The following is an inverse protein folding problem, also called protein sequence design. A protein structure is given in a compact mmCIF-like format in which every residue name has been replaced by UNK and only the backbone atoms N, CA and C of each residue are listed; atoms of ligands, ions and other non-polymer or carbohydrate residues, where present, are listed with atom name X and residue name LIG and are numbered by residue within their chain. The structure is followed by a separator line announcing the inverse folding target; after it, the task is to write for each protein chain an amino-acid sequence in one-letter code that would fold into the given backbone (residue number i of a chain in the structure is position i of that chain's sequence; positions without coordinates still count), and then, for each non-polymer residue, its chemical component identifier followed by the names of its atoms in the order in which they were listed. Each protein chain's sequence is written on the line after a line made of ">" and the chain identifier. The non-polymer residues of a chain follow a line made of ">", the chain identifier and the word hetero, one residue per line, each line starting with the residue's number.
data_IF_174895896769
#
_entry.id   IF_174895896769
#
_cell.length_a   1.000
_cell.length_b   1.000
_cell.length_c   1.000
_cell.angle_alpha   90.00
_cell.angle_beta   90.00
_cell.angle_gamma   90.00
#
_symmetry.space_group_name_H-M   'P 1'
#
loop_
_entity.id
_entity.type
_entity.pdbx_description
1 polymer ?
#
# COMPACT_ATOMS: atom_id res chain seq x y z
N UNK A 1 -10.61 -16.93 -9.65
CA UNK A 1 -10.16 -17.17 -11.30
C UNK A 1 -10.68 -16.11 -12.45
N UNK A 2 -12.16 -15.51 -11.88
CA UNK A 2 -12.45 -13.83 -12.64
C UNK A 2 -11.74 -13.11 -12.40
N UNK A 3 -11.55 -12.36 -11.04
CA UNK A 3 -10.39 -11.44 -10.84
C UNK A 3 -9.15 -11.24 -11.45
N UNK A 4 -8.31 -12.64 -11.57
CA UNK A 4 -7.40 -13.04 -12.36
C UNK A 4 -7.20 -12.40 -13.70
N UNK A 5 -8.44 -12.80 -14.00
CA UNK A 5 -7.98 -12.25 -15.93
C UNK A 5 -8.94 -10.97 -16.54
N UNK A 6 -9.57 -10.27 -15.60
CA UNK A 6 -9.94 -9.10 -15.36
C UNK A 6 -8.29 -8.16 -15.08
N UNK A 7 -7.70 -8.38 -14.06
CA UNK A 7 -6.71 -7.83 -13.70
C UNK A 7 -5.15 -7.80 -15.16
N UNK A 8 -5.54 -9.14 -15.41
CA UNK A 8 -4.35 -9.33 -16.55
C UNK A 8 -4.91 -9.03 -17.48
N UNK A 9 -5.89 -8.00 -18.13
CA UNK A 9 -6.57 -7.71 -19.74
C UNK A 9 -6.28 -6.36 -19.43
N UNK A 10 -5.93 -5.69 -18.39
CA UNK A 10 -6.28 -4.36 -17.94
C UNK A 10 -4.62 -3.40 -18.56
N UNK A 11 -4.47 -2.67 -19.48
CA UNK A 11 -3.40 -1.59 -19.88
C UNK A 11 -3.46 -0.89 -18.58
N UNK A 12 -2.70 -0.53 -17.88
CA UNK A 12 -2.07 1.09 -17.20
C UNK A 12 -1.01 2.13 -17.32
N UNK A 13 -1.61 2.64 -17.47
CA UNK A 13 -0.43 3.66 -18.00
C UNK A 13 0.80 3.66 -16.69
N UNK A 14 2.22 3.29 -17.54
CA UNK A 14 3.14 3.30 -17.23
C UNK A 14 4.19 4.70 -16.54
N UNK A 15 3.58 4.80 -15.60
CA UNK A 15 4.04 6.10 -14.97
C UNK A 15 5.35 5.88 -13.97
N UNK A 16 6.89 6.20 -14.45
CA UNK A 16 8.25 6.09 -13.66
C UNK A 16 7.70 6.25 -12.10
N UNK A 17 8.33 6.01 -11.34
CA UNK A 17 8.54 6.59 -9.86
C UNK A 17 8.74 8.04 -9.83
N UNK A 18 9.77 8.89 -11.11
CA UNK A 18 10.43 10.18 -10.41
C UNK A 18 9.39 10.61 -10.99
N UNK A 19 8.01 10.25 -12.15
CA UNK A 19 6.68 10.94 -12.25
C UNK A 19 5.38 10.58 -11.32
N UNK A 20 5.96 10.30 -10.12
CA UNK A 20 4.79 9.68 -8.90
C UNK A 20 3.91 10.84 -8.47
N UNK A 21 4.09 11.97 -8.68
CA UNK A 21 3.36 12.96 -8.92
C UNK A 21 2.50 13.22 -9.67
N UNK A 22 2.53 12.79 -10.94
CA UNK A 22 1.55 12.97 -11.73
C UNK A 22 0.14 12.19 -11.51
N UNK A 23 0.10 10.86 -10.33
CA UNK A 23 -1.27 10.50 -10.42
C UNK A 23 -1.81 11.43 -9.38
N UNK A 24 -1.03 12.23 -8.48
CA UNK A 24 -2.33 13.08 -7.84
C UNK A 24 -2.71 14.19 -8.74
N UNK A 25 -2.63 14.53 -9.99
CA UNK A 25 -2.71 15.60 -10.73
C UNK A 25 -3.42 15.27 -11.80
N UNK A 26 -3.60 14.08 -12.40
CA UNK A 26 -4.21 13.63 -13.64
C UNK A 26 -5.36 12.65 -13.17
N UNK A 27 -6.19 12.91 -13.28
CA UNK A 27 -7.70 11.62 -13.10
C UNK A 27 -7.76 10.56 -13.78
N UNK A 28 -7.26 10.35 -14.88
CA UNK A 28 -7.10 9.32 -15.68
C UNK A 28 -6.33 8.30 -15.51
N UNK A 29 -5.47 8.83 -14.09
CA UNK A 29 -4.58 7.73 -13.56
C UNK A 29 -4.81 7.24 -12.19
N UNK A 30 -6.30 7.89 -12.06
CA UNK A 30 -6.47 7.56 -10.14
C UNK A 30 -7.38 5.88 -10.50
N UNK A 31 -8.11 5.40 -10.90
CA UNK A 31 -9.19 4.36 -11.22
C UNK A 31 -8.47 3.08 -11.91
N UNK A 32 -7.20 3.20 -12.53
CA UNK A 32 -6.16 2.02 -13.26
C UNK A 32 -6.15 1.06 -12.24
N UNK A 33 -6.64 -0.03 -12.57
CA UNK A 33 -5.92 -1.45 -11.94
C UNK A 33 -5.92 -2.53 -13.08
N UNK A 34 -4.70 -2.86 -12.71
CA UNK A 34 -4.04 -3.93 -13.29
C UNK A 34 -2.45 -3.55 -13.46
N UNK A 35 -1.89 -4.09 -14.21
CA UNK A 35 -0.20 -4.07 -13.80
C UNK A 35 0.76 -4.28 -15.56
N UNK A 36 1.80 -3.40 -15.27
CA UNK A 36 2.55 -3.06 -16.83
C UNK A 36 3.87 -3.37 -16.33
N UNK A 37 4.99 -3.73 -17.19
CA UNK A 37 6.69 -3.88 -17.05
C UNK A 37 7.01 -2.84 -18.42
N UNK A 38 7.98 -2.46 -17.64
CA UNK A 38 8.94 -1.27 -17.86
C UNK A 38 10.38 -1.90 -18.63
N UNK A 39 10.77 -1.32 -19.59
CA UNK A 39 11.65 -1.73 -20.13
C UNK A 39 12.94 -2.41 -19.78
N UNK A 40 13.09 -2.20 -18.78
CA UNK A 40 14.53 -2.51 -17.38
C UNK A 40 14.35 -3.66 -16.90
N UNK A 41 12.68 -3.66 -17.47
CA UNK A 41 11.97 -5.19 -16.15
C UNK A 41 11.57 -4.90 -14.92
N UNK A 42 11.37 -3.81 -14.10
CA UNK A 42 10.77 -3.68 -13.18
C UNK A 42 9.43 -3.88 -13.80
N UNK A 43 8.37 -3.43 -12.54
CA UNK A 43 6.97 -3.31 -13.26
C UNK A 43 6.44 -2.23 -12.21
N UNK A 44 5.08 -1.45 -12.94
CA UNK A 44 3.85 -0.63 -12.11
C UNK A 44 3.03 -1.50 -11.59
N UNK A 45 2.14 -1.54 -10.45
CA UNK A 45 1.02 -2.57 -10.28
C UNK A 45 0.27 -0.68 -9.86
N UNK A 46 -1.42 -1.26 -10.56
CA UNK A 46 -1.77 0.19 -10.18
C UNK A 46 -3.38 -0.56 -9.50
N UNK A 47 -3.63 -0.25 -8.55
CA UNK A 47 -5.31 -0.53 -8.23
C UNK A 47 -5.86 0.61 -7.38
N UNK A 48 -7.54 0.66 -7.71
CA UNK A 48 -7.97 1.71 -7.17
C UNK A 48 -9.02 0.84 -5.97
N UNK A 49 -9.63 1.15 -5.27
CA UNK A 49 -10.72 1.35 -4.24
C UNK A 49 -11.67 1.92 -3.91
N UNK A 50 -12.97 2.69 -4.48
CA UNK A 50 -14.17 3.59 -3.52
C UNK A 50 -13.95 2.97 -2.01
N UNK A 51 -14.15 3.66 -1.46
CA UNK A 51 -14.37 3.90 0.31
C UNK A 51 -15.39 4.57 0.67
N UNK A 52 -16.61 4.12 0.45
CA UNK A 52 -17.75 5.14 1.04
C UNK A 52 -17.84 4.92 2.29
N UNK A 53 -17.94 6.39 3.34
CA UNK A 53 -17.69 6.14 4.83
C UNK A 53 -16.58 6.41 5.24
N UNK A 54 -15.56 6.48 4.79
CA UNK A 54 -14.19 6.31 5.08
C UNK A 54 -13.52 8.05 5.15
N UNK A 55 -13.09 7.90 6.55
CA UNK A 55 -11.97 9.56 6.54
C UNK A 55 -10.53 8.93 6.68
N UNK A 56 -9.75 10.15 6.04
CA UNK A 56 -8.37 9.83 5.94
C UNK A 56 -8.15 9.91 7.50
N UNK A 57 -8.33 9.70 8.67
CA UNK A 57 -8.57 9.88 9.65
C UNK A 57 -8.84 8.94 10.15
N UNK A 58 -9.52 7.87 10.04
CA UNK A 58 -9.85 6.57 10.04
C UNK A 58 -8.54 5.17 9.18
N UNK A 59 -8.45 6.17 8.57
CA UNK A 59 -7.06 4.99 7.34
C UNK A 59 -6.02 5.60 8.62
N UNK A 60 -6.06 6.89 8.78
CA UNK A 60 -4.46 6.86 9.54
C UNK A 60 -4.76 6.21 10.50
N UNK A 61 -5.40 6.03 11.84
CA UNK A 61 -6.31 5.33 13.21
C UNK A 61 -5.44 4.18 12.66
N UNK A 62 -6.13 3.29 11.82
CA UNK A 62 -5.73 1.97 11.30
C UNK A 62 -4.24 1.46 11.17
N UNK A 63 -3.32 2.11 10.31
CA UNK A 63 -1.94 2.10 10.40
C UNK A 63 -1.54 2.51 11.71
N UNK A 64 -1.79 3.15 12.53
CA UNK A 64 -1.05 2.81 13.80
C UNK A 64 -2.00 1.93 14.70
N UNK A 65 -2.68 1.50 14.69
CA UNK A 65 -3.74 0.62 15.47
C UNK A 65 -3.60 -0.69 15.69
N UNK A 66 -3.02 -1.06 14.12
CA UNK A 66 -3.35 -2.71 13.42
C UNK A 66 -1.86 -3.09 13.74
N UNK A 67 -0.80 -2.82 13.69
CA UNK A 67 0.33 -3.35 14.02
C UNK A 67 0.75 -3.75 15.52
N UNK A 68 -0.27 -3.54 16.33
CA UNK A 68 0.16 -3.68 17.49
C UNK A 68 -0.47 -4.86 18.46
N UNK A 69 -1.64 -5.59 17.00
CA UNK A 69 -1.61 -7.07 17.43
C UNK A 69 -1.50 -7.72 16.23
N UNK A 70 -1.59 -8.88 16.52
CA UNK A 70 -1.27 -9.90 14.90
C UNK A 70 -2.94 -10.02 14.81
N UNK A 71 -4.12 -10.59 15.59
CA UNK A 71 -5.42 -10.43 15.11
C UNK A 71 -5.84 -9.23 14.45
N UNK A 72 -5.71 -7.99 14.49
CA UNK A 72 -5.98 -6.37 14.17
C UNK A 72 -5.51 -6.56 12.91
N UNK A 73 -4.30 -7.21 12.82
CA UNK A 73 -3.41 -7.49 11.30
C UNK A 73 -4.10 -8.45 10.35
N UNK A 74 -4.62 -9.54 10.41
CA UNK A 74 -5.19 -10.78 10.20
C UNK A 74 -6.95 -10.88 9.86
N UNK A 75 -7.79 -9.82 10.35
CA UNK A 75 -8.91 -9.53 9.84
C UNK A 75 -8.70 -8.25 8.50
N UNK A 76 -7.71 -7.74 8.31
CA UNK A 76 -7.45 -7.30 7.33
C UNK A 76 -7.78 -8.17 6.15
N UNK A 77 -6.66 -9.25 5.85
CA UNK A 77 -6.86 -10.31 5.07
C UNK A 77 -6.83 -11.16 5.81
N UNK A 78 -7.92 -12.17 6.12
CA UNK A 78 -7.94 -13.89 6.48
C UNK A 78 -7.71 -14.31 5.54
N UNK A 79 -6.54 -15.07 6.25
CA UNK A 79 -6.00 -16.51 5.50
C UNK A 79 -4.29 -15.85 4.67
N UNK A 80 -4.17 -14.46 4.25
CA UNK A 80 -3.10 -14.35 3.87
C UNK A 80 -2.33 -13.34 4.75
N UNK A 81 -2.68 -12.08 5.62
CA UNK A 81 -2.05 -12.20 6.34
C UNK A 81 -1.89 -12.91 8.34
N UNK A 82 -0.87 -13.01 8.67
CA UNK A 82 -0.28 -14.64 9.03
C UNK A 82 -0.18 -13.48 10.93
N UNK A 83 0.29 -12.33 10.71
CA UNK A 83 1.16 -11.66 11.92
C UNK A 83 1.86 -10.24 11.29
N UNK A 84 2.14 -9.59 12.14
CA UNK A 84 2.79 -8.42 12.59
C UNK A 84 3.61 -8.43 13.38
N UNK A 85 4.36 -7.11 13.72
CA UNK A 85 5.23 -6.57 14.57
C UNK A 85 5.34 -5.41 14.15
N UNK A 86 6.39 -4.55 15.24
CA UNK A 86 6.80 -3.39 14.99
C UNK A 86 8.61 -3.40 15.62
N UNK A 87 9.57 -3.15 15.62
CA UNK A 87 10.58 -2.83 16.05
C UNK A 87 10.39 -2.04 17.13
N UNK A 88 11.44 -2.55 18.31
CA UNK A 88 11.04 -1.88 19.44
C UNK A 88 11.68 -0.20 19.61
N UNK A 89 12.85 0.02 18.64
CA UNK A 89 13.04 1.33 18.49
C UNK A 89 11.50 2.06 17.96
N UNK A 90 10.73 1.69 17.51
CA UNK A 90 8.79 2.22 17.11
C UNK A 90 8.42 1.82 18.11
N UNK A 91 8.25 1.31 19.59
CA UNK A 91 7.12 1.23 20.51
C UNK A 91 6.98 2.32 20.94
N UNK A 92 7.74 3.71 20.87
CA UNK A 92 7.30 4.68 21.39
C UNK A 92 6.14 5.28 20.67
N UNK A 93 5.87 4.91 19.48
CA UNK A 93 4.82 5.58 18.59
C UNK A 93 3.65 4.92 18.80
N UNK A 94 4.05 3.48 18.91
CA UNK A 94 2.50 2.37 18.24
C UNK A 94 2.09 2.13 20.03
N UNK A 95 2.83 2.32 21.20
CA UNK A 95 2.08 1.82 22.29
C UNK A 95 1.74 3.18 23.02
N UNK A 96 1.47 4.38 22.47
CA UNK A 96 0.81 5.44 22.91
C UNK A 96 -0.77 5.25 23.24
N UNK A 97 -1.29 5.96 24.12
CA UNK A 97 -2.38 5.91 24.44
C UNK A 97 -3.88 6.00 23.70
N UNK A 98 -3.35 7.47 22.50
CA UNK A 98 -3.98 7.92 21.95
C UNK A 98 -2.74 7.97 20.49
N UNK A 99 -3.45 7.76 19.33
CA UNK A 99 -2.46 8.28 17.74
C UNK A 99 -2.34 9.27 17.82
N UNK A 100 -0.56 9.53 17.47
CA UNK A 100 0.18 10.63 17.74
C UNK A 100 0.21 11.20 16.31
N UNK A 101 0.94 12.32 16.03
CA UNK A 101 0.98 12.82 14.17
C UNK A 101 2.15 11.61 14.23
N UNK A 102 1.69 11.60 12.51
CA UNK A 102 2.58 10.31 11.85
C UNK A 102 4.18 10.74 12.23
N UNK A 103 5.09 9.56 12.48
CA UNK A 103 6.23 9.29 12.58
C UNK A 103 6.43 8.08 11.19
N UNK A 104 7.79 8.55 10.97
CA UNK A 104 8.42 7.18 10.57
C UNK A 104 8.86 6.17 11.28
N UNK A 105 7.92 4.82 10.92
CA UNK A 105 8.24 3.60 11.39
C UNK A 105 8.20 2.25 10.53
N UNK A 106 8.68 1.35 11.11
CA UNK A 106 9.00 0.03 10.96
C UNK A 106 8.19 -0.87 11.20
N UNK A 107 7.32 -1.53 10.14
CA UNK A 107 6.24 -2.70 10.52
C UNK A 107 7.54 -3.74 9.45
N UNK A 108 6.60 -5.18 10.47
CA UNK A 108 7.17 -6.58 10.17
C UNK A 108 6.16 -7.85 10.33
N UNK A 109 5.09 -7.66 9.09
CA UNK A 109 4.22 -8.15 8.56
C UNK A 109 4.71 -9.53 8.10
N UNK A 110 3.94 -10.59 8.29
CA UNK A 110 4.32 -12.07 7.73
C UNK A 110 2.82 -12.19 6.95
N UNK A 111 3.12 -12.21 5.53
CA UNK A 111 1.63 -12.37 4.46
C UNK A 111 2.25 -13.38 3.78
N UNK A 112 1.24 -13.38 2.93
CA UNK A 112 0.81 -14.90 1.62
C UNK A 112 0.73 -14.05 0.23
N UNK A 113 1.70 -13.16 -0.48
CA UNK A 113 1.68 -12.92 -1.67
C UNK A 113 1.89 -13.83 -3.13
N UNK A 114 1.03 -13.87 -3.97
CA UNK A 114 1.02 -14.95 -5.02
C UNK A 114 0.98 -16.40 -4.37
N UNK A 115 0.80 -16.58 -3.32
CA UNK A 115 0.87 -17.57 -2.91
C UNK A 115 2.23 -18.20 -1.97
N UNK A 116 2.89 -17.57 -2.01
CA UNK A 116 4.21 -17.73 -1.10
C UNK A 116 4.01 -16.81 0.11
N UNK A 117 4.45 -17.34 1.21
CA UNK A 117 4.56 -16.69 2.63
C UNK A 117 5.73 -16.63 2.76
N UNK A 118 5.97 -15.00 3.26
CA UNK A 118 7.03 -14.43 3.58
C UNK A 118 7.07 -13.50 4.78
N UNK A 119 8.09 -13.47 5.44
CA UNK A 119 8.20 -12.19 6.00
C UNK A 119 9.16 -11.26 5.90
N UNK A 120 8.35 -9.88 5.62
CA UNK A 120 8.85 -8.66 5.24
C UNK A 120 9.51 -7.49 6.35
N UNK A 121 9.27 -6.54 5.48
CA UNK A 121 10.10 -5.41 6.41
C UNK A 121 8.94 -4.16 5.80
N UNK A 122 8.53 -3.51 6.11
CA UNK A 122 7.98 -2.04 5.46
C UNK A 122 8.06 -0.79 6.38
N UNK A 123 9.26 -0.50 5.76
CA UNK A 123 9.44 1.34 6.25
C UNK A 123 8.72 2.37 6.02
N UNK A 124 8.03 2.88 6.59
CA UNK A 124 7.12 3.23 6.40
C UNK A 124 7.55 5.04 6.61
N UNK A 125 7.71 6.08 5.77
CA UNK A 125 8.23 7.09 5.98
C UNK A 125 6.56 8.44 5.70
N UNK A 126 7.16 9.71 5.95
CA UNK A 126 6.26 10.87 5.22
C UNK A 126 5.96 10.77 3.72
N UNK A 127 4.81 11.50 3.33
CA UNK A 127 4.34 11.65 1.57
C UNK A 127 5.88 12.69 1.08
N UNK A 128 6.22 13.76 1.81
CA UNK A 128 7.14 14.50 1.05
C UNK A 128 8.64 13.82 1.35
N UNK A 129 9.05 13.24 2.20
CA UNK A 129 10.25 12.31 1.84
C UNK A 129 10.01 11.43 0.80
N UNK A 130 9.08 10.69 0.79
CA UNK A 130 8.44 9.76 -0.32
C UNK A 130 9.10 10.63 -1.66
N UNK A 131 8.67 11.66 -1.70
CA UNK A 131 9.10 12.88 -2.72
C UNK A 131 7.38 13.39 -3.10
N UNK A 132 6.63 12.91 -2.51
CA UNK A 132 4.71 13.70 -3.08
C UNK A 132 5.05 15.32 -2.62
N UNK A 133 4.68 15.74 -3.63
CA UNK A 133 4.29 17.40 -3.49
C UNK A 133 3.26 18.33 -2.78
N UNK A 134 3.28 18.40 -1.28
CA UNK A 134 2.38 18.93 -0.28
C UNK A 134 1.44 19.67 -1.15
N UNK A 135 1.98 20.46 -1.99
CA UNK A 135 1.42 21.78 -2.66
C UNK A 135 0.37 20.77 -3.66
N UNK A 136 0.60 19.74 -3.94
CA UNK A 136 -0.02 18.92 -5.48
C UNK A 136 -0.99 18.17 -4.27
N UNK A 137 -1.19 17.67 -3.16
CA UNK A 137 -1.72 17.43 -2.30
C UNK A 137 -3.13 18.27 -1.71
N UNK A 138 -2.34 19.26 -1.46
CA UNK A 138 -3.48 20.35 -1.29
C UNK A 138 -4.49 20.44 -2.33
N UNK A 139 -3.94 20.62 -3.33
CA UNK A 139 -4.35 21.30 -4.64
C UNK A 139 -5.44 20.42 -5.53
N UNK A 140 -5.30 19.00 -4.59
CA UNK A 140 -6.06 17.99 -5.63
C UNK A 140 -6.74 17.31 -4.00
N UNK A 141 -7.12 18.01 -3.31
CA UNK A 141 -7.85 17.39 -2.07
C UNK A 141 -7.52 15.97 -1.87
N UNK A 142 -6.01 15.93 -1.80
CA UNK A 142 -5.31 14.63 -0.82
C UNK A 142 -4.94 14.46 0.18
N UNK A 143 -5.93 14.45 1.38
CA UNK A 143 -5.42 14.11 2.67
C UNK A 143 -4.77 13.08 3.31
N UNK A 144 -4.61 12.27 2.54
CA UNK A 144 -3.68 11.25 3.04
C UNK A 144 -3.22 10.53 1.74
N UNK A 145 -1.68 10.33 2.07
CA UNK A 145 -0.82 9.46 1.52
C UNK A 145 -0.37 8.58 2.47
N UNK A 146 -0.16 7.30 2.18
CA UNK A 146 0.83 5.95 2.56
C UNK A 146 1.69 5.23 2.18
N UNK A 147 2.78 5.93 2.45
CA UNK A 147 3.75 5.38 1.49
C UNK A 147 4.95 4.64 2.30
N UNK A 148 6.06 3.88 1.71
CA UNK A 148 6.72 2.61 2.39
C UNK A 148 7.68 1.95 1.21
N UNK A 149 8.47 1.71 1.92
CA UNK A 149 10.05 0.75 1.49
C UNK A 149 9.94 -0.91 1.63
N UNK A 150 9.20 -1.71 1.02
CA UNK A 150 9.09 -2.57 0.94
C UNK A 150 9.95 -3.75 0.76
N UNK A 151 10.60 -4.40 1.79
CA UNK A 151 11.50 -5.59 1.82
C UNK A 151 11.28 -6.98 2.23
N UNK A 152 12.03 -7.76 1.49
CA UNK A 152 11.47 -9.08 1.93
C UNK A 152 12.48 -9.96 2.26
N UNK A 153 12.13 -10.74 2.99
CA UNK A 153 13.44 -11.74 4.44
C UNK A 153 13.78 -10.39 4.85
N UNK A 154 12.70 -10.01 6.03
CA UNK A 154 12.92 -8.69 6.94
C UNK A 154 14.04 -7.33 6.02
N UNK A 155 14.16 -7.46 4.95
CA UNK A 155 14.21 -5.95 4.52
C UNK A 155 16.01 -6.15 3.93
N UNK A 156 15.74 -7.94 4.02
CA UNK A 156 17.32 -7.90 3.25
C UNK A 156 17.37 -7.93 1.56
N UNK A 157 15.96 -7.54 0.91
CA UNK A 157 15.72 -7.58 -0.65
C UNK A 157 14.74 -6.91 -0.41
N UNK A 158 15.12 -5.27 -0.87
CA UNK A 158 13.73 -4.27 -0.70
C UNK A 158 14.23 -4.58 -2.49
N UNK A 159 12.32 -4.25 -2.63
CA UNK A 159 12.05 -4.74 -4.20
C UNK A 159 10.94 -3.90 -4.11
N UNK A 160 10.07 -3.14 -3.39
CA UNK A 160 8.59 -2.53 -3.48
C UNK A 160 9.05 -0.51 -2.91
N UNK A 161 8.78 0.26 -4.11
CA UNK A 161 8.09 1.52 -3.65
C UNK A 161 6.71 1.17 -3.44
N UNK A 162 5.99 2.00 -2.25
CA UNK A 162 4.91 1.62 -2.65
C UNK A 162 4.20 3.29 -1.91
N UNK A 163 2.82 3.66 -2.49
CA UNK A 163 2.00 4.77 -2.18
C UNK A 163 0.21 4.18 -2.57
N UNK A 164 -0.31 4.27 -0.96
CA UNK A 164 -1.43 4.64 -0.84
C UNK A 164 -2.35 5.83 -0.52
N UNK A 165 -2.56 6.11 -2.20
CA UNK A 165 -2.80 7.74 -1.86
C UNK A 165 -4.58 7.28 -1.63
N UNK A 166 -5.28 8.52 -0.74
CA UNK A 166 -6.19 8.89 -0.58
C UNK A 166 -6.99 9.92 -1.24
N UNK A 167 -7.60 10.02 -1.99
CA UNK A 167 -8.57 11.05 -2.48
C UNK A 167 -10.11 11.03 -2.06
N UNK A 168 -10.51 12.74 -1.39
CA UNK A 168 -11.22 12.67 -0.58
C UNK A 168 -12.69 12.93 -1.71
N UNK A 169 -14.18 12.01 -1.64
CA UNK A 169 -14.74 12.67 -2.80
C UNK A 169 -16.13 12.67 -1.78
N UNK A 170 -17.29 12.92 -2.15
CA UNK A 170 -18.28 13.06 -1.57
C UNK A 170 -19.00 12.32 -1.04
N UNK A 171 -18.59 10.78 -0.92
CA UNK A 171 -19.36 9.77 -0.31
C UNK A 171 -18.15 9.59 0.67
N UNK A 172 -16.92 9.97 0.88
CA UNK A 172 -15.88 9.02 1.55
C UNK A 172 -14.50 9.35 0.99
N UNK A 173 -13.73 8.29 0.73
CA UNK A 173 -12.02 8.36 0.08
C UNK A 173 -12.35 7.47 -1.29
N UNK A 174 -11.40 8.25 -1.99
CA UNK A 174 -10.85 7.16 -2.91
C UNK A 174 -9.59 6.36 -2.75
N UNK A 175 -9.29 5.06 -2.62
CA UNK A 175 -7.62 4.73 -2.92
C UNK A 175 -7.56 4.47 -4.14
N UNK A 176 -6.18 5.52 -4.01
CA UNK A 176 -5.02 4.40 -5.40
C UNK A 176 -4.11 3.99 -4.95
N UNK A 177 -3.83 2.71 -5.26
CA UNK A 177 -2.49 2.16 -4.65
C UNK A 177 -1.51 1.94 -6.04
N UNK A 178 -0.60 2.75 -5.59
CA UNK A 178 1.02 2.41 -6.72
C UNK A 178 1.71 1.85 -6.11
N UNK A 179 2.81 0.76 -7.28
CA UNK A 179 3.70 -0.18 -6.38
C UNK A 179 4.85 -0.50 -7.70
N UNK A 180 5.99 0.23 -7.66
CA UNK A 180 6.75 0.43 -8.08
C UNK A 180 7.97 -0.94 -7.77
N UNK A 181 7.72 -1.93 -8.71
CA UNK A 181 8.21 -3.32 -8.14
C UNK A 181 9.68 -3.34 -8.93
N UNK A 182 10.63 -3.57 -8.15
CA UNK A 182 11.79 -3.96 -8.74
C UNK A 182 12.73 -3.14 -9.05
N UNK A 183 12.70 -1.82 -8.72
CA UNK A 183 13.10 -0.52 -9.53
C UNK A 183 14.52 -0.38 -8.68
N UNK A 184 14.62 -0.66 -7.73
CA UNK A 184 15.48 -0.31 -7.02
C UNK A 184 16.73 -1.78 -6.48
N UNK A 185 16.21 -2.95 -7.09
CA UNK A 185 16.67 -4.04 -7.03
C UNK A 185 18.06 -4.39 -8.13
N UNK A 186 18.93 -5.20 -7.86
CA UNK A 186 19.93 -5.18 -9.14
C UNK A 186 19.61 -5.97 -10.03
N UNK A 187 19.88 -5.42 -11.50
CA UNK A 187 19.31 -6.26 -12.72
C UNK A 187 18.67 -7.77 -12.92
N UNK A 188 19.92 -8.53 -12.28
CA UNK A 188 20.09 -10.29 -11.77
C UNK A 188 18.36 -10.68 -10.95
N UNK A 189 18.78 -9.61 -9.98
CA UNK A 189 18.13 -10.68 -9.00
C UNK A 189 16.53 -10.42 -9.49
N UNK A 190 16.34 -8.94 -9.91
CA UNK A 190 14.77 -8.29 -10.42
C UNK A 190 14.73 -9.59 -11.45
N UNK A 191 15.28 -10.06 -12.43
CA UNK A 191 14.77 -10.72 -13.31
C UNK A 191 14.59 -12.16 -13.13
N UNK A 192 15.11 -12.60 -11.60
CA UNK A 192 14.59 -13.57 -11.40
C UNK A 192 13.41 -13.71 -10.14
N UNK A 193 13.11 -11.99 -9.61
CA UNK A 193 12.27 -12.53 -8.40
C UNK A 193 11.05 -11.43 -9.15
N UNK A 194 11.51 -10.55 -9.62
CA UNK A 194 9.91 -9.67 -10.15
C UNK A 194 9.30 -10.69 -11.73
N UNK A 195 8.10 -10.57 -11.99
CA UNK A 195 7.66 -11.02 -13.02
C UNK A 195 6.05 -10.78 -12.81
N UNK A 196 5.24 -11.30 -14.01
CA UNK A 196 3.98 -10.91 -14.60
C UNK A 196 2.73 -11.71 -12.84
N UNK A 197 3.53 -12.72 -12.54
CA UNK A 197 2.38 -13.60 -11.55
C UNK A 197 2.86 -12.93 -10.08
N UNK A 198 4.52 -12.07 -9.93
CA UNK A 198 4.21 -11.65 -8.80
C UNK A 198 3.52 -9.97 -9.01
N UNK A 199 3.07 -9.40 -10.12
CA UNK A 199 2.65 -8.14 -10.40
C UNK A 199 1.01 -8.22 -10.51
N UNK A 200 0.78 -9.25 -10.70
CA UNK A 200 -0.55 -9.64 -10.97
C UNK A 200 -1.00 -10.32 -9.25
N UNK A 201 -0.48 -11.18 -8.73
CA UNK A 201 -0.42 -11.48 -7.10
C UNK A 201 -0.29 -10.53 -6.47
N UNK A 202 0.42 -9.49 -6.70
CA UNK A 202 -0.07 -8.05 -5.84
C UNK A 202 -0.95 -7.03 -6.00
N UNK A 203 -1.52 -7.18 -7.45
CA UNK A 203 -2.77 -6.48 -7.86
C UNK A 203 -3.76 -6.84 -6.99
N UNK A 204 -3.98 -8.89 -7.56
CA UNK A 204 -4.85 -8.98 -6.42
C UNK A 204 -5.02 -9.07 -5.08
N UNK A 205 -3.73 -8.94 -4.67
CA UNK A 205 -3.59 -8.72 -2.66
C UNK A 205 -4.31 -7.71 -2.11
N UNK A 206 -3.73 -6.64 -2.95
CA UNK A 206 -4.17 -5.24 -2.97
C UNK A 206 -5.85 -5.11 -2.92
N UNK A 207 -6.57 -5.71 -3.95
CA UNK A 207 -7.55 -5.78 -4.44
C UNK A 207 -8.35 -6.04 -3.34
N UNK A 208 -8.02 -7.35 -2.39
CA UNK A 208 -8.82 -7.71 -1.78
C UNK A 208 -8.59 -7.43 -0.27
N UNK A 209 -7.72 -6.82 0.07
CA UNK A 209 -7.07 -6.53 1.45
C UNK A 209 -8.23 -5.03 1.69
N UNK A 210 -8.00 -4.24 0.90
CA UNK A 210 -8.87 -2.86 0.86
C UNK A 210 -10.27 -2.51 0.32
N UNK A 211 -10.60 -3.46 -0.08
CA UNK A 211 -12.43 -3.63 -0.13
C UNK A 211 -12.44 -4.26 0.93
N UNK A 212 -11.62 -5.28 1.88
CA UNK A 212 -12.46 -5.66 3.06
C UNK A 212 -12.17 -4.92 4.44
N UNK A 213 -11.05 -4.11 4.11
CA UNK A 213 -10.55 -2.78 5.37
C UNK A 213 -11.74 -1.72 4.88
N UNK A 214 -11.95 -1.20 3.49
CA UNK A 214 -13.32 -0.45 3.69
C UNK A 214 -14.42 -0.50 3.89
N UNK A 215 -14.88 -2.23 4.15
CA UNK A 215 -16.31 -2.82 4.95
C UNK A 215 -15.84 -2.80 6.21
N UNK A 216 -15.03 -2.71 7.00
CA UNK A 216 -14.53 -3.13 8.19
C UNK A 216 -14.22 -1.92 9.02
N UNK A 217 -14.06 -0.99 8.36
CA UNK A 217 -12.94 0.35 9.21
C UNK A 217 -13.94 1.17 10.15
N UNK A 218 -14.84 1.19 9.27
CA UNK A 218 -15.59 2.20 10.18
C UNK A 218 -16.46 1.54 11.28
N UNK A 219 -16.54 0.51 11.39
CA UNK A 219 -16.72 0.02 12.90
C UNK A 219 -16.33 -0.50 14.05
N UNK A 220 -14.97 -0.82 13.34
CA UNK A 220 -13.66 -0.94 14.28
C UNK A 220 -13.29 0.51 14.78
N UNK A 221 -13.22 1.32 14.02
CA UNK A 221 -13.02 2.65 14.82
C UNK A 221 -13.73 3.26 15.63
N UNK A 222 -15.17 3.56 15.31
CA UNK A 222 -15.95 3.61 16.34
C UNK A 222 -15.61 2.68 17.48
N UNK A 223 -15.70 1.69 17.79
CA UNK A 223 -15.34 0.92 18.58
C UNK A 223 -14.08 0.71 19.57
N UNK A 224 -12.94 1.26 18.66
CA UNK A 224 -11.23 0.87 18.97
C UNK A 224 -10.74 2.13 19.43
N UNK A 225 -11.16 3.62 18.65
CA UNK A 225 -10.78 4.50 19.09
C UNK A 225 -11.21 5.50 20.16
#
# INVERSE_FOLDING_TARGET
>A
MRLKKSIAACNITLTPFDRKNDVLCKSYLQMEAGYGRFSDGSYLVSMYCPMSGLTAEMVAWWFWWHPQAKERYQVWFPGAHFGIGYPRRCAGYFEQETQPPFQDNTQLPTEKIGGMRMPLRIDFVAPEEFGFSRLSMKKNNIPLIVCGHVGAFNGLIWHTEMAHIFYQTQDGLLLTSRFWLGRTMNPLLRKLMINNSMACGMAEHCAIEYRNLAEILPALYKKYK
#
